data_IF_769771851348
#
_entry.id   IF_769771851348
#
_cell.length_a   1.000
_cell.length_b   1.000
_cell.length_c   1.000
_cell.angle_alpha   90.00
_cell.angle_beta   90.00
_cell.angle_gamma   90.00
#
_symmetry.space_group_name_H-M   'P 1'
#
loop_
_entity.id
_entity.type
_entity.pdbx_description
1 polymer ?
#
# COMPACT_ATOMS: atom_id res chain seq x y z
N UNK A 1 -85.81 -30.81 -10.68
CA UNK A 1 -85.08 -29.90 -11.10
C UNK A 1 -84.26 -29.15 -9.90
N UNK A 2 -84.16 -29.85 -8.33
CA UNK A 2 -83.22 -28.84 -7.20
C UNK A 2 -82.42 -30.01 -7.04
N UNK A 3 -82.13 -31.30 -6.78
CA UNK A 3 -81.03 -32.35 -7.08
C UNK A 3 -80.06 -32.12 -7.60
N UNK A 4 -80.50 -31.68 -8.94
CA UNK A 4 -78.92 -31.17 -10.04
C UNK A 4 -78.49 -29.72 -9.78
N UNK A 5 -79.85 -29.08 -9.34
CA UNK A 5 -79.08 -27.58 -8.62
C UNK A 5 -78.53 -27.93 -7.57
N UNK A 6 -78.25 -28.20 -6.89
CA UNK A 6 -77.49 -28.84 -5.30
C UNK A 6 -76.33 -29.62 -6.13
N UNK A 7 -76.25 -30.66 -6.54
CA UNK A 7 -75.07 -31.05 -7.23
C UNK A 7 -74.09 -30.30 -8.01
N UNK A 8 -74.66 -29.17 -8.36
CA UNK A 8 -73.99 -28.36 -9.54
C UNK A 8 -72.87 -27.76 -8.59
N UNK A 9 -73.84 -27.13 -7.53
CA UNK A 9 -73.36 -25.87 -6.37
C UNK A 9 -72.24 -26.71 -5.61
N UNK A 10 -72.63 -28.09 -5.33
CA UNK A 10 -71.69 -28.89 -4.47
C UNK A 10 -70.11 -29.04 -5.28
N UNK A 11 -70.53 -29.27 -6.34
CA UNK A 11 -68.92 -29.77 -7.23
C UNK A 11 -68.52 -28.10 -7.41
N UNK A 12 -68.95 -27.02 -7.78
CA UNK A 12 -68.43 -25.72 -7.98
C UNK A 12 -67.76 -25.80 -6.41
N UNK A 13 -67.78 -25.50 -5.36
CA UNK A 13 -67.72 -25.20 -4.37
C UNK A 13 -66.66 -26.03 -3.88
N UNK A 14 -66.42 -27.69 -4.41
CA UNK A 14 -65.60 -28.48 -4.06
C UNK A 14 -64.00 -27.82 -4.71
N UNK A 15 -64.28 -27.27 -6.14
CA UNK A 15 -63.40 -27.31 -7.27
C UNK A 15 -62.93 -25.85 -6.81
N UNK A 16 -63.69 -25.29 -6.16
CA UNK A 16 -62.94 -23.93 -5.54
C UNK A 16 -62.28 -24.16 -4.51
N UNK A 17 -62.80 -24.48 -3.71
CA UNK A 17 -61.52 -24.99 -2.31
C UNK A 17 -60.83 -25.38 -2.91
N UNK A 18 -60.43 -26.60 -3.61
CA UNK A 18 -59.40 -27.15 -4.15
C UNK A 18 -58.44 -26.26 -4.83
N UNK A 19 -58.71 -25.21 -5.62
CA UNK A 19 -57.88 -24.17 -6.59
C UNK A 19 -57.62 -23.00 -5.21
N UNK A 20 -58.22 -23.05 -4.81
CA UNK A 20 -58.03 -22.05 -3.18
C UNK A 20 -56.32 -23.02 -2.59
N UNK A 21 -57.16 -24.20 -1.94
CA UNK A 21 -56.12 -25.38 -1.35
C UNK A 21 -54.41 -25.34 -2.14
N UNK A 22 -54.96 -25.69 -3.62
CA UNK A 22 -53.28 -25.53 -4.28
C UNK A 22 -52.58 -24.18 -4.27
N UNK A 23 -53.46 -23.17 -4.46
CA UNK A 23 -52.85 -21.30 -4.23
C UNK A 23 -52.52 -21.50 -3.15
N UNK A 24 -52.84 -21.71 -2.15
CA UNK A 24 -52.24 -21.60 -0.55
C UNK A 24 -50.98 -22.18 -0.11
N UNK A 25 -51.07 -23.16 -0.98
CA UNK A 25 -49.76 -24.22 -0.70
C UNK A 25 -48.55 -23.50 -1.23
N UNK A 26 -48.77 -23.15 -2.55
CA UNK A 26 -47.89 -22.91 -3.59
C UNK A 26 -47.14 -21.39 -3.07
N UNK A 27 -48.36 -20.42 -2.64
CA UNK A 27 -47.87 -18.93 -1.49
C UNK A 27 -47.07 -19.63 -0.20
N UNK A 28 -47.80 -20.77 0.46
CA UNK A 28 -46.69 -21.34 1.60
C UNK A 28 -45.01 -22.15 1.16
N UNK A 29 -45.09 -22.29 0.18
CA UNK A 29 -44.26 -22.84 -0.34
C UNK A 29 -42.73 -21.61 -0.50
N UNK A 30 -43.29 -20.78 -1.64
CA UNK A 30 -42.37 -19.80 -1.63
C UNK A 30 -42.31 -18.89 -0.37
N UNK A 31 -43.19 -18.47 0.26
CA UNK A 31 -42.89 -18.09 1.98
C UNK A 31 -41.45 -18.61 2.35
N UNK A 32 -41.99 -20.20 3.04
CA UNK A 32 -40.40 -20.55 2.79
C UNK A 32 -39.16 -20.84 2.55
N UNK A 33 -39.24 -20.97 0.99
CA UNK A 33 -38.25 -20.51 0.12
C UNK A 33 -37.77 -18.78 0.42
N UNK A 34 -38.16 -18.22 0.33
CA UNK A 34 -37.87 -16.94 0.67
C UNK A 34 -37.23 -16.83 1.96
N UNK A 35 -38.18 -17.43 3.11
CA UNK A 35 -37.33 -17.53 4.73
C UNK A 35 -35.82 -17.99 4.09
N UNK A 36 -35.77 -19.36 3.96
CA UNK A 36 -34.55 -19.81 3.97
C UNK A 36 -33.28 -19.00 2.96
N UNK A 37 -33.54 -18.41 2.10
CA UNK A 37 -32.87 -17.42 0.92
C UNK A 37 -32.34 -16.04 2.56
N UNK A 38 -33.21 -15.68 2.86
CA UNK A 38 -33.34 -14.32 4.49
C UNK A 38 -32.22 -15.37 5.40
N UNK A 39 -32.50 -16.15 5.49
CA UNK A 39 -31.62 -16.90 6.93
C UNK A 39 -30.14 -17.05 6.43
N UNK A 40 -29.78 -17.38 4.86
CA UNK A 40 -29.04 -17.21 4.13
C UNK A 40 -27.94 -16.34 4.03
N UNK A 41 -28.31 -15.13 3.47
CA UNK A 41 -28.35 -13.94 3.67
C UNK A 41 -27.69 -13.65 4.86
N UNK A 42 -28.43 -13.21 5.92
CA UNK A 42 -28.51 -13.49 7.42
C UNK A 42 -26.81 -13.59 7.92
N UNK A 43 -27.13 -15.20 7.62
CA UNK A 43 -25.61 -15.66 7.79
C UNK A 43 -24.25 -15.05 7.08
N UNK A 44 -24.88 -14.93 5.73
CA UNK A 44 -23.12 -14.43 5.32
C UNK A 44 -22.61 -13.27 5.55
N UNK A 45 -23.63 -12.28 5.73
CA UNK A 45 -23.98 -10.65 5.93
C UNK A 45 -23.21 -10.50 8.07
N UNK A 46 -23.33 -11.38 8.94
CA UNK A 46 -22.89 -11.81 10.15
C UNK A 46 -21.20 -12.61 9.96
N UNK A 47 -21.13 -13.59 8.96
CA UNK A 47 -19.58 -13.52 8.76
C UNK A 47 -18.48 -12.17 8.09
N UNK A 48 -19.52 -11.77 7.43
CA UNK A 48 -18.75 -10.74 6.72
C UNK A 48 -18.55 -9.51 8.01
N UNK A 49 -18.94 -8.75 8.70
CA UNK A 49 -19.55 -8.32 9.69
C UNK A 49 -18.20 -8.57 10.96
N UNK A 50 -17.92 -9.70 10.84
CA UNK A 50 -17.11 -10.32 11.79
C UNK A 50 -15.70 -10.42 11.31
N UNK A 51 -15.95 -10.55 9.96
CA UNK A 51 -14.53 -10.40 9.11
C UNK A 51 -13.82 -8.60 9.23
N UNK A 52 -14.75 -8.19 8.63
CA UNK A 52 -14.80 -6.67 8.84
C UNK A 52 -13.62 -6.12 10.69
N UNK A 53 -14.57 -6.83 11.76
CA UNK A 53 -14.81 -5.82 12.70
C UNK A 53 -12.63 -6.61 13.17
N UNK A 54 -12.15 -7.92 12.71
CA UNK A 54 -11.16 -8.88 12.65
C UNK A 54 -10.18 -7.73 11.63
N UNK A 55 -10.18 -7.47 10.71
CA UNK A 55 -10.01 -6.68 9.94
C UNK A 55 -9.39 -5.02 10.49
N UNK A 56 -10.43 -4.26 11.15
CA UNK A 56 -10.09 -3.19 12.00
C UNK A 56 -9.65 -3.54 13.19
N UNK A 57 -9.22 -4.42 13.68
CA UNK A 57 -8.23 -4.99 14.50
C UNK A 57 -6.70 -5.14 14.81
N UNK A 58 -6.31 -5.46 13.27
CA UNK A 58 -5.08 -5.76 12.73
C UNK A 58 -4.56 -4.81 11.93
N UNK A 59 -5.55 -4.06 11.41
CA UNK A 59 -4.89 -2.29 11.03
C UNK A 59 -4.64 -1.63 11.86
N UNK A 60 -5.43 -1.74 13.25
CA UNK A 60 -4.92 -0.84 14.39
C UNK A 60 -3.67 -1.09 14.82
N UNK A 61 -3.87 -2.56 15.43
CA UNK A 61 -2.72 -2.68 15.31
C UNK A 61 -1.26 -2.93 14.66
N UNK A 62 -0.95 -3.07 13.24
CA UNK A 62 -0.24 -2.69 12.28
C UNK A 62 0.17 -0.81 12.74
N UNK A 63 -0.83 0.48 12.54
CA UNK A 63 -0.75 1.61 13.19
C UNK A 63 -0.11 1.85 14.08
N UNK A 64 -0.66 0.99 15.49
CA UNK A 64 0.05 1.21 16.49
C UNK A 64 1.59 1.07 16.65
N UNK A 65 1.89 -0.39 16.32
CA UNK A 65 3.46 -0.29 15.66
C UNK A 65 4.16 0.66 15.05
N UNK A 66 3.58 1.22 13.69
CA UNK A 66 4.54 2.13 12.69
C UNK A 66 4.80 3.48 13.52
N UNK A 67 3.37 3.78 14.53
CA UNK A 67 3.72 4.97 15.25
C UNK A 67 4.64 5.15 16.02
N UNK A 68 4.78 3.40 17.02
CA UNK A 68 6.10 3.11 17.78
C UNK A 68 7.48 3.44 17.22
N UNK A 69 7.24 2.73 15.87
CA UNK A 69 8.91 2.88 15.22
C UNK A 69 9.11 3.84 15.26
N UNK A 70 8.15 5.25 14.45
CA UNK A 70 8.45 6.35 13.88
C UNK A 70 8.91 7.49 15.06
N UNK A 71 8.35 7.13 16.77
CA UNK A 71 8.83 8.12 17.85
C UNK A 71 10.02 7.38 17.77
N UNK A 72 10.47 6.03 17.86
CA UNK A 72 11.77 5.33 18.47
C UNK A 72 12.88 5.95 17.22
N UNK A 73 12.62 6.52 15.87
CA UNK A 73 12.87 6.64 14.79
C UNK A 73 13.84 8.09 15.52
N UNK A 74 12.59 8.98 15.56
CA UNK A 74 12.61 10.36 16.12
C UNK A 74 13.60 9.98 17.11
N UNK A 75 13.37 9.47 18.28
CA UNK A 75 14.09 9.63 19.51
C UNK A 75 15.98 9.46 19.04
N UNK A 76 15.99 8.34 18.23
CA UNK A 76 17.03 8.07 17.82
C UNK A 76 18.13 9.59 16.74
N UNK A 77 17.29 9.76 15.79
CA UNK A 77 17.64 11.13 15.15
C UNK A 77 18.06 12.27 15.99
N UNK A 78 17.17 12.98 17.16
CA UNK A 78 16.90 13.69 18.09
C UNK A 78 18.32 13.79 19.03
N UNK A 79 18.94 12.46 19.43
CA UNK A 79 19.88 11.89 20.06
C UNK A 79 21.27 11.63 19.68
N UNK A 80 21.19 11.43 17.86
CA UNK A 80 21.99 11.77 16.89
C UNK A 80 22.64 13.48 17.19
N UNK A 81 21.67 13.89 16.60
CA UNK A 81 22.01 15.59 15.99
C UNK A 81 22.25 16.01 17.74
N UNK A 82 22.09 15.92 18.95
CA UNK A 82 22.49 16.76 19.65
C UNK A 82 24.12 15.93 19.98
N UNK A 83 24.26 15.01 19.97
CA UNK A 83 25.96 13.90 19.81
C UNK A 83 26.77 14.66 19.00
N UNK A 84 26.17 15.43 17.36
CA UNK A 84 27.01 15.84 16.22
C UNK A 84 27.30 17.43 17.03
N UNK A 85 25.99 17.92 17.22
CA UNK A 85 26.37 19.40 18.37
C UNK A 85 27.32 19.76 19.60
N UNK A 86 27.33 18.64 19.94
CA UNK A 86 28.42 18.72 21.22
C UNK A 86 30.10 18.15 20.93
N UNK A 87 29.96 17.58 19.73
CA UNK A 87 31.82 17.30 19.06
C UNK A 87 31.90 18.86 18.60
N UNK A 88 31.09 19.29 17.69
CA UNK A 88 31.54 20.85 17.22
C UNK A 88 32.09 21.86 18.22
N UNK A 89 32.10 21.73 19.28
CA UNK A 89 32.37 22.51 20.15
C UNK A 89 34.05 22.09 21.16
N UNK A 90 34.19 20.88 20.86
CA UNK A 90 35.42 19.94 21.20
C UNK A 90 36.87 20.75 20.14
N UNK A 91 36.68 21.09 18.98
CA UNK A 91 38.09 21.18 18.75
C UNK A 91 38.25 22.63 17.98
N UNK A 92 37.78 23.47 19.48
CA UNK A 92 37.85 24.73 19.64
C UNK A 92 39.19 25.24 21.13
N UNK A 93 40.36 24.41 21.00
CA UNK A 93 41.45 24.60 21.91
C UNK A 93 42.82 24.58 20.86
N UNK A 94 43.41 25.69 20.39
CA UNK A 94 44.71 25.19 19.99
C UNK A 94 44.69 25.91 18.88
N UNK A 95 44.53 27.46 18.44
CA UNK A 95 44.67 28.20 17.24
C UNK A 95 46.16 29.32 17.24
N UNK A 96 47.08 28.65 17.21
CA UNK A 96 48.26 29.86 17.93
C UNK A 96 48.25 30.27 16.45
N UNK A 97 48.86 31.74 16.45
CA UNK A 97 48.66 32.88 15.62
C UNK A 97 49.67 32.07 14.13
N UNK A 98 48.85 32.48 13.12
CA UNK A 98 49.66 32.44 11.81
C UNK A 98 48.95 33.08 10.94
N UNK A 99 49.21 34.28 10.76
CA UNK A 99 48.67 35.14 9.18
C UNK A 99 49.10 34.32 8.02
N UNK A 100 48.17 33.97 7.68
CA UNK A 100 47.80 33.73 6.01
C UNK A 100 46.81 34.55 5.32
N UNK A 101 46.68 34.61 4.50
CA UNK A 101 45.55 34.74 3.42
C UNK A 101 44.43 34.31 2.90
N UNK A 102 43.06 34.88 2.41
CA UNK A 102 42.19 34.73 1.74
C UNK A 102 41.26 33.65 2.02
N UNK A 103 40.15 34.42 1.84
CA UNK A 103 38.68 33.51 1.43
C UNK A 103 37.67 33.16 2.85
N UNK A 104 37.15 34.25 3.02
CA UNK A 104 36.13 34.03 3.70
C UNK A 104 34.78 34.73 3.86
N UNK A 105 33.81 34.29 3.03
CA UNK A 105 32.63 34.97 3.43
C UNK A 105 31.53 34.31 2.39
N UNK A 106 30.44 32.81 2.42
CA UNK A 106 29.13 33.24 2.84
C UNK A 106 28.44 31.86 3.07
N UNK A 107 27.69 32.30 4.64
CA UNK A 107 27.13 31.20 4.72
C UNK A 107 25.74 31.65 4.10
N UNK A 108 25.61 30.34 2.99
CA UNK A 108 24.41 29.81 2.48
C UNK A 108 23.69 28.65 3.52
N UNK A 109 22.58 29.55 4.23
CA UNK A 109 21.25 28.39 4.76
C UNK A 109 20.75 28.09 3.89
N UNK A 110 20.69 26.15 4.03
CA UNK A 110 19.81 25.70 3.38
C UNK A 110 19.88 24.12 3.72
N UNK A 111 18.84 24.01 4.48
CA UNK A 111 18.49 22.45 4.92
C UNK A 111 19.51 21.51 5.25
N UNK A 112 19.76 21.00 6.25
CA UNK A 112 20.24 19.60 6.89
C UNK A 112 19.74 18.41 5.55
N UNK A 113 20.37 18.09 4.75
CA UNK A 113 20.30 16.69 3.93
C UNK A 113 21.63 16.21 4.28
N UNK A 114 21.24 14.94 5.71
CA UNK A 114 22.62 14.18 6.10
C UNK A 114 22.42 13.08 4.91
N UNK A 115 23.24 13.03 3.93
CA UNK A 115 23.67 12.21 3.04
C UNK A 115 24.83 12.49 3.31
N UNK A 116 25.54 11.20 4.34
CA UNK A 116 27.03 10.46 4.61
C UNK A 116 26.87 9.84 3.03
N UNK A 117 28.09 10.28 2.44
CA UNK A 117 28.82 9.76 1.58
C UNK A 117 30.20 10.23 0.48
N UNK A 118 31.35 9.83 0.29
CA UNK A 118 32.07 10.67 0.26
C UNK A 118 32.20 11.57 -0.95
N UNK A 119 32.88 12.89 -1.09
CA UNK A 119 32.63 13.53 -2.37
C UNK A 119 34.18 12.77 -2.75
N UNK A 120 34.09 11.83 -4.10
CA UNK A 120 34.87 12.14 -4.90
C UNK A 120 34.17 12.98 -6.10
N UNK A 121 34.96 14.23 -6.30
CA UNK A 121 34.83 15.52 -7.43
C UNK A 121 34.57 14.51 -8.43
N UNK A 122 33.31 14.91 -9.14
CA UNK A 122 32.97 14.35 -10.61
C UNK A 122 31.75 14.66 -10.97
N UNK A 123 31.57 15.74 -11.91
CA UNK A 123 30.25 16.34 -12.77
C UNK A 123 29.54 15.60 -12.83
N UNK A 124 27.82 16.26 -12.66
CA UNK A 124 26.82 15.53 -12.76
C UNK A 124 26.25 14.94 -14.42
N UNK A 125 27.10 14.59 -14.90
CA UNK A 125 26.90 14.07 -16.46
C UNK A 125 26.96 12.57 -16.72
N UNK A 126 27.75 12.15 -15.59
CA UNK A 126 27.39 10.47 -15.17
C UNK A 126 26.23 9.83 -14.66
N UNK A 127 25.01 10.70 -13.82
CA UNK A 127 23.74 10.06 -13.52
C UNK A 127 22.88 9.67 -14.70
N UNK A 128 22.98 10.20 -16.05
CA UNK A 128 22.23 10.01 -16.54
C UNK A 128 21.99 9.02 -17.61
N UNK A 129 24.02 8.26 -17.63
CA UNK A 129 23.98 7.53 -18.37
C UNK A 129 23.84 5.79 -17.91
N UNK A 130 23.54 4.69 -18.86
CA UNK A 130 23.29 3.13 -18.29
C UNK A 130 24.77 2.89 -17.67
N UNK A 131 24.42 2.15 -16.86
CA UNK A 131 25.42 1.91 -16.02
C UNK A 131 26.47 0.85 -16.02
N UNK A 132 25.64 -0.28 -17.42
CA UNK A 132 26.01 -1.59 -17.63
C UNK A 132 26.88 -0.91 -19.25
N UNK A 133 26.02 -0.71 -20.53
CA UNK A 133 26.61 0.18 -21.81
C UNK A 133 27.19 1.50 -22.02
N UNK A 134 27.26 2.41 -21.15
CA UNK A 134 27.26 3.56 -21.12
C UNK A 134 27.16 4.27 -22.18
N UNK A 135 26.25 3.51 -22.88
CA UNK A 135 26.12 3.97 -24.73
C UNK A 135 24.77 5.15 -24.78
N UNK A 136 24.01 4.72 -24.02
CA UNK A 136 22.58 5.15 -23.90
C UNK A 136 21.97 5.89 -22.81
N UNK A 137 20.87 6.55 -22.25
CA UNK A 137 20.63 6.93 -20.93
C UNK A 137 19.91 5.98 -20.17
N UNK A 138 20.09 6.12 -18.90
CA UNK A 138 19.38 5.24 -18.40
C UNK A 138 17.89 5.69 -17.75
N UNK A 139 16.72 5.24 -18.65
CA UNK A 139 15.50 5.73 -18.67
C UNK A 139 15.10 4.21 -17.90
N UNK A 140 15.55 3.13 -17.05
CA UNK A 140 14.63 2.43 -16.30
C UNK A 140 14.69 2.35 -14.64
N UNK A 141 14.29 2.27 -14.21
CA UNK A 141 13.63 2.32 -12.44
C UNK A 141 13.46 0.70 -12.23
N UNK A 142 14.24 -0.01 -11.18
CA UNK A 142 14.35 -0.53 -10.92
C UNK A 142 13.83 -1.13 -9.93
N UNK A 143 12.85 -1.92 -9.47
CA UNK A 143 11.99 -2.50 -8.05
C UNK A 143 12.76 -3.40 -7.74
N UNK A 144 12.65 -3.81 -6.32
CA UNK A 144 12.71 -2.77 -5.25
C UNK A 144 13.27 -1.66 -5.05
N UNK A 145 14.46 -1.60 -5.02
CA UNK A 145 15.23 -0.33 -4.81
C UNK A 145 14.90 0.53 -5.36
N UNK A 146 14.23 1.12 -6.25
CA UNK A 146 14.05 2.56 -7.13
C UNK A 146 15.49 3.01 -7.57
N UNK A 147 16.23 2.37 -7.96
CA UNK A 147 17.27 2.91 -8.69
C UNK A 147 17.02 3.24 -10.02
N UNK A 148 17.37 4.41 -10.51
CA UNK A 148 17.32 4.40 -11.86
C UNK A 148 18.79 4.40 -12.46
N UNK A 149 19.27 3.52 -13.25
CA UNK A 149 20.31 3.06 -13.63
C UNK A 149 21.05 2.35 -15.07
N UNK A 150 19.65 1.76 -15.70
CA UNK A 150 20.17 1.30 -16.75
C UNK A 150 18.94 1.60 -18.48
N UNK A 151 19.58 1.61 -19.43
CA UNK A 151 18.84 1.73 -20.36
C UNK A 151 17.61 0.35 -20.79
N UNK A 152 16.64 0.30 -21.19
CA UNK A 152 15.63 -0.40 -21.96
C UNK A 152 16.64 -1.65 -22.21
N UNK A 153 17.78 -1.54 -22.99
CA UNK A 153 18.34 -2.95 -23.41
C UNK A 153 18.98 -3.87 -22.71
N UNK A 154 19.47 -2.96 -21.47
CA UNK A 154 20.36 -3.82 -20.97
C UNK A 154 19.23 -4.28 -19.64
N UNK A 155 18.40 -3.54 -19.20
CA UNK A 155 17.31 -3.77 -18.17
C UNK A 155 16.99 -5.31 -18.41
N UNK A 156 16.62 -6.02 -19.40
CA UNK A 156 15.92 -7.04 -19.79
C UNK A 156 17.05 -8.21 -19.53
N UNK A 157 18.51 -7.71 -19.38
CA UNK A 157 19.34 -8.80 -19.39
C UNK A 157 20.36 -9.28 -18.18
N UNK A 158 19.28 -8.04 -16.80
CA UNK A 158 20.25 -8.45 -15.65
C UNK A 158 18.45 -8.78 -14.77
N UNK A 159 19.51 -9.58 -13.82
CA UNK A 159 18.11 -10.15 -12.67
C UNK A 159 18.82 -9.05 -10.95
N UNK A 160 19.00 -8.60 -11.32
CA UNK A 160 19.35 -7.21 -10.32
C UNK A 160 20.06 -6.04 -10.16
N UNK A 161 20.07 -4.96 -9.51
CA UNK A 161 20.33 -3.74 -9.58
C UNK A 161 21.93 -3.36 -9.51
N UNK A 162 23.03 -2.71 -10.33
CA UNK A 162 24.03 -2.92 -10.58
C UNK A 162 24.73 -2.00 -9.17
N UNK A 163 23.75 -1.11 -8.58
CA UNK A 163 24.20 0.07 -7.70
C UNK A 163 24.17 -0.83 -6.39
N UNK A 164 23.08 -1.33 -6.19
CA UNK A 164 22.99 -1.87 -4.55
C UNK A 164 22.84 -3.36 -4.53
N UNK A 165 23.27 -4.35 -5.67
CA UNK A 165 22.43 -5.79 -5.80
C UNK A 165 21.90 -6.56 -5.70
N UNK A 166 20.79 -5.74 -5.09
CA UNK A 166 19.15 -5.98 -4.84
C UNK A 166 18.77 -6.54 -6.08
N UNK A 167 18.02 -7.92 -5.37
CA UNK A 167 17.63 -8.46 -7.20
C UNK A 167 15.96 -7.45 -7.90
N UNK A 168 16.22 -7.63 -8.85
CA UNK A 168 15.26 -7.22 -9.64
C UNK A 168 13.40 -7.62 -9.56
N UNK A 169 12.72 -7.50 -9.36
CA UNK A 169 11.30 -7.96 -9.62
C UNK A 169 10.95 -7.27 -11.02
N UNK A 170 10.81 -5.73 -11.21
CA UNK A 170 10.16 -5.60 -12.50
C UNK A 170 11.49 -3.90 -12.45
N UNK A 171 11.47 -4.01 -13.64
CA UNK A 171 11.64 -2.26 -14.71
C UNK A 171 10.75 -1.51 -14.90
N UNK A 172 10.62 -0.54 -14.36
CA UNK A 172 9.62 0.44 -15.09
C UNK A 172 10.77 1.79 -15.79
N UNK A 173 10.02 1.66 -17.29
CA UNK A 173 10.50 2.99 -18.17
C UNK A 173 9.99 4.12 -18.06
N UNK A 174 10.63 5.33 -17.80
CA UNK A 174 10.38 6.67 -17.18
C UNK A 174 11.04 7.58 -18.37
N UNK A 175 9.84 8.09 -18.83
CA UNK A 175 9.91 9.27 -19.38
C UNK A 175 10.46 10.66 -19.24
N UNK A 176 11.74 11.20 -19.10
CA UNK A 176 12.53 12.12 -18.49
C UNK A 176 12.51 13.86 -19.87
#
# INVERSE_FOLDING_TARGET
>A
SERLRQSILEKVQAKQFEALASVEDKILRKIRDKEAEVETINKRNSELEDQIKQLAVEVGAWQQRAKYNESMINALKYNLEQVCAHQSKDFKEGCGDSEVDDTASCCNGGAVNLQLMPKENRQPKDLTACRVCKSSEACMLLLPCRHLCLCKECESKLSFCPLCQSSKILGMEIYM
#
